data_IF_148555590171
#
_entry.id   IF_148555590171
#
_cell.length_a   1.000
_cell.length_b   1.000
_cell.length_c   1.000
_cell.angle_alpha   90.00
_cell.angle_beta   90.00
_cell.angle_gamma   90.00
#
_symmetry.space_group_name_H-M   'P 1'
#
loop_
_entity.id
_entity.type
_entity.pdbx_description
1 polymer ?
#
# COMPACT_ATOMS: atom_id res chain seq x y z
N UNK A 1 16.11 22.35 -53.26
CA UNK A 1 16.72 23.16 -52.83
C UNK A 1 17.76 21.81 -51.65
N UNK A 2 18.99 21.51 -52.24
CA UNK A 2 19.49 20.17 -51.66
C UNK A 2 19.72 19.88 -50.68
N UNK A 3 19.40 20.75 -49.70
CA UNK A 3 19.97 20.81 -48.47
C UNK A 3 21.65 21.25 -48.15
N UNK A 4 22.24 21.34 -49.11
CA UNK A 4 23.33 21.85 -49.37
C UNK A 4 24.18 23.46 -48.77
N UNK A 5 24.11 24.20 -47.02
CA UNK A 5 24.31 25.71 -46.87
C UNK A 5 25.63 25.17 -47.10
N UNK A 6 26.29 26.82 -47.11
CA UNK A 6 27.62 26.91 -47.30
C UNK A 6 28.11 27.90 -46.09
N UNK A 7 28.81 27.98 -45.06
CA UNK A 7 28.80 28.68 -44.09
C UNK A 7 30.14 29.60 -44.61
N UNK A 8 30.87 30.99 -44.89
CA UNK A 8 31.68 31.67 -45.24
C UNK A 8 31.90 32.43 -44.33
N UNK A 9 32.88 33.46 -44.16
CA UNK A 9 32.96 34.55 -43.45
C UNK A 9 32.76 36.05 -44.11
N UNK A 10 32.46 36.43 -43.52
CA UNK A 10 31.64 37.75 -44.03
C UNK A 10 32.72 38.45 -44.89
N UNK A 11 34.13 38.27 -44.78
CA UNK A 11 35.21 39.13 -46.08
C UNK A 11 35.29 38.64 -47.25
N UNK A 12 34.85 37.60 -47.45
CA UNK A 12 34.46 36.80 -48.67
C UNK A 12 33.40 36.79 -49.56
N UNK A 13 32.25 37.33 -48.67
CA UNK A 13 30.91 38.04 -49.45
C UNK A 13 31.19 38.45 -50.95
N UNK A 14 31.58 39.55 -50.81
CA UNK A 14 31.83 40.05 -52.36
C UNK A 14 32.22 39.77 -53.51
N UNK A 15 33.25 38.64 -52.61
CA UNK A 15 33.57 37.35 -53.96
C UNK A 15 32.65 36.71 -54.19
N UNK A 16 31.72 36.28 -53.24
CA UNK A 16 30.88 35.00 -53.59
C UNK A 16 29.86 35.59 -54.55
N UNK A 17 29.27 36.80 -54.18
CA UNK A 17 28.26 37.67 -55.08
C UNK A 17 28.79 37.99 -56.67
N UNK A 18 30.09 38.46 -56.27
CA UNK A 18 30.67 38.44 -58.03
C UNK A 18 30.81 37.39 -58.59
N UNK A 19 31.38 36.15 -57.79
CA UNK A 19 31.39 34.83 -58.66
C UNK A 19 29.59 34.01 -59.40
N UNK A 20 28.61 34.83 -58.34
CA UNK A 20 27.55 34.17 -58.41
C UNK A 20 26.39 34.97 -60.03
N UNK A 21 26.85 35.91 -59.68
CA UNK A 21 26.80 37.01 -60.89
C UNK A 21 26.91 36.54 -62.06
N UNK A 22 28.93 36.51 -62.14
CA UNK A 22 29.52 35.81 -63.79
C UNK A 22 28.52 34.30 -63.74
N UNK A 23 28.76 33.53 -63.05
CA UNK A 23 28.24 32.19 -63.32
C UNK A 23 26.11 31.88 -63.67
N UNK A 24 25.64 33.23 -62.96
CA UNK A 24 23.95 33.17 -63.01
C UNK A 24 23.89 34.98 -63.24
N UNK A 25 23.80 35.08 -64.71
CA UNK A 25 23.89 36.19 -65.18
C UNK A 25 22.53 37.29 -64.91
N UNK A 26 21.42 36.46 -64.64
CA UNK A 26 19.66 36.86 -64.31
C UNK A 26 19.25 36.31 -62.56
N UNK A 27 20.26 35.87 -61.89
CA UNK A 27 19.72 35.52 -60.65
C UNK A 27 20.08 36.78 -59.29
N UNK A 28 18.36 36.77 -59.02
CA UNK A 28 18.52 37.75 -58.19
C UNK A 28 18.42 37.51 -56.72
N UNK A 29 19.23 37.13 -55.68
CA UNK A 29 19.62 36.69 -54.64
C UNK A 29 18.50 37.49 -53.70
N UNK A 30 17.49 36.36 -52.73
CA UNK A 30 17.15 36.99 -51.47
C UNK A 30 17.60 37.05 -50.44
N UNK A 31 17.85 38.39 -49.70
CA UNK A 31 18.53 38.30 -48.65
C UNK A 31 18.14 38.62 -47.24
N UNK A 32 18.37 37.21 -46.52
CA UNK A 32 17.89 37.97 -45.11
C UNK A 32 18.68 38.17 -43.88
N UNK A 33 18.50 38.99 -43.30
CA UNK A 33 19.70 40.12 -42.42
C UNK A 33 19.17 39.86 -40.80
N UNK A 34 19.63 39.57 -40.04
CA UNK A 34 19.59 39.20 -38.53
C UNK A 34 19.87 40.08 -38.15
N UNK A 35 21.00 41.15 -38.69
CA UNK A 35 21.16 42.95 -37.82
C UNK A 35 20.93 44.00 -38.59
N UNK A 36 20.79 44.97 -38.17
CA UNK A 36 19.89 46.13 -38.62
C UNK A 36 21.50 46.79 -39.39
N UNK A 37 22.03 46.54 -38.74
CA UNK A 37 23.50 47.42 -39.05
C UNK A 37 24.09 47.07 -40.55
N UNK A 38 23.78 46.04 -41.07
CA UNK A 38 24.46 45.24 -42.36
C UNK A 38 23.67 45.64 -43.31
N UNK A 39 22.61 46.59 -43.11
CA UNK A 39 21.38 46.92 -44.02
C UNK A 39 22.23 48.07 -45.22
N UNK A 40 23.24 48.74 -44.71
CA UNK A 40 24.02 49.44 -45.49
C UNK A 40 24.37 48.72 -46.97
N UNK A 41 24.91 47.63 -46.59
CA UNK A 41 26.35 46.76 -47.88
C UNK A 41 24.94 46.17 -48.82
N UNK A 42 23.98 45.80 -48.53
CA UNK A 42 22.87 44.93 -49.25
C UNK A 42 21.30 45.59 -50.03
N UNK A 43 21.62 46.75 -50.41
CA UNK A 43 20.89 47.79 -50.51
C UNK A 43 20.55 47.20 -51.67
N UNK A 44 21.12 46.62 -52.84
CA UNK A 44 21.00 46.22 -54.30
C UNK A 44 20.47 45.33 -54.59
N UNK A 45 19.56 44.75 -53.64
CA UNK A 45 18.64 43.78 -53.77
C UNK A 45 17.49 43.41 -52.57
N UNK A 46 16.43 42.68 -52.77
CA UNK A 46 15.18 42.74 -51.68
C UNK A 46 15.77 41.39 -50.86
N UNK A 47 15.92 42.67 -49.83
CA UNK A 47 16.23 42.09 -48.63
C UNK A 47 15.09 42.16 -47.19
N UNK A 48 15.38 40.81 -46.47
CA UNK A 48 14.04 40.84 -45.29
C UNK A 48 14.82 40.86 -44.25
N UNK A 49 14.25 41.97 -43.33
CA UNK A 49 15.01 41.73 -41.95
C UNK A 49 13.94 40.47 -41.06
N UNK A 50 14.33 39.53 -40.67
CA UNK A 50 14.26 38.51 -40.58
C UNK A 50 14.68 37.85 -39.00
N UNK A 51 13.87 38.35 -37.56
CA UNK A 51 14.12 38.16 -36.57
C UNK A 51 14.58 36.62 -36.11
N UNK A 52 15.72 35.98 -35.56
CA UNK A 52 16.56 34.64 -35.12
C UNK A 52 15.30 33.98 -34.85
N UNK A 53 14.50 34.12 -34.30
CA UNK A 53 13.32 33.08 -33.48
C UNK A 53 12.79 33.07 -34.89
N UNK A 54 12.10 33.47 -35.66
CA UNK A 54 11.03 33.43 -36.95
C UNK A 54 11.77 32.56 -37.39
N UNK A 55 13.43 32.76 -37.41
CA UNK A 55 14.25 31.28 -38.92
C UNK A 55 13.99 30.30 -37.56
N UNK A 56 14.32 30.03 -36.57
CA UNK A 56 14.10 28.77 -35.77
C UNK A 56 12.98 28.42 -36.12
N UNK A 57 11.61 28.95 -36.48
CA UNK A 57 10.12 28.39 -36.03
C UNK A 57 10.44 28.18 -37.74
N UNK A 58 10.38 28.58 -38.51
CA UNK A 58 10.36 27.94 -40.01
C UNK A 58 10.98 27.10 -40.22
N UNK A 59 12.23 26.91 -39.62
CA UNK A 59 13.32 25.98 -39.84
C UNK A 59 12.54 24.80 -38.81
N UNK A 60 11.81 24.70 -37.87
CA UNK A 60 11.36 23.71 -36.95
C UNK A 60 10.02 22.83 -38.18
N UNK A 61 9.26 23.97 -38.29
CA UNK A 61 8.15 23.39 -39.18
C UNK A 61 8.86 23.24 -40.78
N UNK A 62 9.68 23.09 -41.47
CA UNK A 62 10.08 22.65 -42.30
C UNK A 62 10.73 21.01 -41.95
N UNK A 63 11.34 21.06 -40.81
CA UNK A 63 12.04 19.58 -40.04
C UNK A 63 10.47 18.96 -39.97
N UNK A 64 9.44 19.49 -39.28
CA UNK A 64 8.04 18.60 -39.19
C UNK A 64 7.50 18.48 -40.60
N UNK A 65 7.61 18.90 -41.20
CA UNK A 65 7.04 18.68 -42.76
C UNK A 65 7.35 17.59 -43.42
N UNK A 66 9.01 17.62 -43.38
CA UNK A 66 9.80 16.52 -44.20
C UNK A 66 10.24 15.69 -42.91
N UNK A 67 9.81 15.43 -41.75
CA UNK A 67 10.51 14.21 -41.07
C UNK A 67 11.61 14.05 -40.93
N UNK A 68 12.41 15.52 -40.81
CA UNK A 68 14.02 15.65 -40.66
C UNK A 68 14.36 15.21 -39.26
N UNK A 69 15.42 14.31 -38.84
CA UNK A 69 15.91 13.86 -37.64
C UNK A 69 15.90 15.64 -36.47
N UNK A 70 14.78 16.24 -36.05
CA UNK A 70 15.13 17.15 -35.38
C UNK A 70 16.06 16.37 -33.96
N UNK A 71 17.46 17.01 -34.07
CA UNK A 71 18.42 17.11 -32.75
C UNK A 71 17.34 17.85 -31.52
N UNK A 72 16.42 18.65 -31.82
CA UNK A 72 15.59 19.90 -30.93
C UNK A 72 14.24 19.25 -30.47
N UNK A 73 14.41 18.14 -30.48
CA UNK A 73 13.08 17.34 -30.41
C UNK A 73 13.38 15.69 -29.34
N UNK A 74 12.84 16.18 -28.14
CA UNK A 74 13.01 14.87 -27.54
C UNK A 74 11.84 13.74 -27.60
N UNK A 75 11.86 12.59 -28.48
CA UNK A 75 10.85 11.67 -28.62
C UNK A 75 11.19 10.92 -27.81
N UNK A 76 10.24 10.75 -25.97
CA UNK A 76 9.74 9.35 -25.35
C UNK A 76 10.00 8.30 -26.01
N UNK A 77 10.72 7.61 -26.02
CA UNK A 77 11.05 6.41 -26.71
C UNK A 77 11.01 5.20 -25.98
N UNK A 78 10.25 4.63 -25.89
CA UNK A 78 10.49 3.10 -24.75
C UNK A 78 11.85 2.66 -24.64
N UNK A 79 12.23 2.28 -25.93
CA UNK A 79 13.71 1.65 -26.15
C UNK A 79 14.95 2.90 -25.35
N UNK A 80 14.73 4.08 -25.67
CA UNK A 80 15.42 5.31 -25.18
C UNK A 80 15.19 5.14 -24.01
N UNK A 81 13.88 5.38 -23.01
CA UNK A 81 13.88 5.62 -21.83
C UNK A 81 14.92 4.12 -20.94
N UNK A 82 14.64 3.36 -21.19
CA UNK A 82 15.04 1.75 -20.60
C UNK A 82 16.79 1.80 -21.00
N UNK A 83 17.17 2.62 -22.40
CA UNK A 83 18.61 2.47 -21.98
C UNK A 83 19.23 3.95 -21.61
N UNK A 84 18.93 4.46 -21.15
CA UNK A 84 18.65 5.68 -20.45
C UNK A 84 18.92 5.25 -19.15
N UNK A 85 18.27 4.47 -18.36
CA UNK A 85 18.19 3.48 -17.07
C UNK A 85 19.14 2.51 -17.15
N UNK A 86 20.16 2.26 -17.69
CA UNK A 86 20.94 1.19 -18.00
C UNK A 86 20.33 -0.02 -17.18
N UNK A 87 18.63 -0.26 -17.26
CA UNK A 87 18.49 -1.50 -16.97
C UNK A 87 18.85 -3.30 -17.81
N UNK A 88 19.37 -3.90 -17.09
CA UNK A 88 18.90 -5.73 -18.46
C UNK A 88 18.04 -5.64 -18.56
N UNK A 89 17.82 -7.08 -18.96
CA UNK A 89 16.69 -7.78 -19.16
C UNK A 89 16.31 -8.17 -17.92
N UNK A 90 16.89 -8.67 -16.85
CA UNK A 90 16.96 -9.52 -15.66
C UNK A 90 15.95 -8.31 -15.05
N UNK A 91 16.44 -6.91 -14.85
CA UNK A 91 16.10 -5.68 -14.05
C UNK A 91 14.56 -5.49 -14.86
N UNK A 92 14.56 -5.58 -15.60
CA UNK A 92 12.66 -5.54 -16.41
C UNK A 92 11.87 -6.63 -15.61
N UNK A 93 12.68 -7.65 -16.06
CA UNK A 93 11.62 -9.29 -15.25
C UNK A 93 11.26 -8.88 -13.57
N UNK A 94 12.67 -8.27 -13.39
CA UNK A 94 12.07 -8.52 -11.89
C UNK A 94 11.42 -6.96 -11.28
N UNK A 95 11.45 -5.89 -11.93
CA UNK A 95 10.84 -4.84 -11.62
C UNK A 95 9.26 -5.14 -12.06
N UNK A 96 9.03 -5.95 -13.29
CA UNK A 96 7.94 -6.30 -13.74
C UNK A 96 6.94 -7.06 -12.53
N UNK A 97 7.72 -7.68 -12.08
CA UNK A 97 7.61 -8.95 -10.89
C UNK A 97 6.76 -8.37 -9.71
N UNK A 98 7.49 -6.76 -9.59
CA UNK A 98 7.61 -6.37 -8.48
C UNK A 98 6.34 -5.75 -8.28
N UNK A 99 6.44 -5.04 -9.71
CA UNK A 99 5.05 -3.87 -10.18
C UNK A 99 3.65 -4.72 -9.88
N UNK A 100 3.73 -6.70 -10.45
CA UNK A 100 2.76 -7.26 -10.87
C UNK A 100 2.66 -7.42 -8.88
N UNK A 101 3.59 -8.02 -8.27
CA UNK A 101 3.02 -8.35 -6.89
C UNK A 101 2.27 -7.05 -6.15
N UNK A 102 2.74 -5.85 -6.21
CA UNK A 102 2.25 -4.73 -5.45
C UNK A 102 0.78 -4.57 -5.99
N UNK A 103 0.55 -4.78 -6.91
CA UNK A 103 -0.97 -4.78 -7.73
C UNK A 103 -2.09 -6.04 -7.12
N UNK A 104 -1.27 -7.40 -7.39
CA UNK A 104 -2.27 -8.39 -7.17
C UNK A 104 -2.44 -8.37 -5.45
N UNK A 105 -1.36 -7.97 -4.61
CA UNK A 105 -1.50 -7.98 -3.23
C UNK A 105 -2.55 -7.39 -2.35
N UNK A 106 -3.38 -5.83 -2.66
CA UNK A 106 -4.44 -5.79 -2.32
C UNK A 106 -5.30 -7.03 -2.47
N UNK A 107 -5.88 -7.13 -3.96
CA UNK A 107 -6.65 -7.96 -4.47
C UNK A 107 -6.63 -9.46 -3.54
N UNK A 108 -5.57 -10.09 -3.52
CA UNK A 108 -5.57 -10.92 -2.74
C UNK A 108 -6.35 -10.94 -1.12
N UNK A 109 -5.68 -9.64 -0.28
CA UNK A 109 -6.04 -9.64 1.09
C UNK A 109 -7.31 -9.26 0.79
N UNK A 110 -8.35 -8.04 0.17
CA UNK A 110 -9.64 -8.37 0.08
C UNK A 110 -10.33 -10.16 -0.08
N UNK A 111 -9.96 -10.81 -0.91
CA UNK A 111 -9.87 -11.77 -1.14
C UNK A 111 -10.44 -13.20 0.05
N UNK A 112 -8.99 -12.69 0.82
CA UNK A 112 -8.56 -14.03 2.14
C UNK A 112 -9.72 -12.98 2.90
N UNK A 113 -9.72 -11.21 3.31
CA UNK A 113 -10.47 -10.86 4.29
C UNK A 113 -12.05 -11.36 4.01
N UNK A 114 -12.57 -11.64 2.83
CA UNK A 114 -14.05 -11.95 2.39
C UNK A 114 -13.99 -13.25 2.94
N UNK A 115 -12.98 -14.43 2.40
CA UNK A 115 -13.45 -15.49 3.04
C UNK A 115 -13.63 -15.85 4.40
N UNK A 116 -12.44 -15.53 4.99
CA UNK A 116 -12.45 -15.25 6.67
C UNK A 116 -13.63 -14.64 7.57
N UNK A 117 -14.04 -13.44 6.91
CA UNK A 117 -15.36 -12.69 7.61
C UNK A 117 -17.05 -14.09 7.28
N UNK A 118 -17.05 -14.37 5.89
CA UNK A 118 -17.75 -15.32 5.82
C UNK A 118 -17.52 -16.41 6.42
N UNK A 119 -16.76 -17.46 7.20
CA UNK A 119 -15.85 -18.72 7.65
C UNK A 119 -15.94 -18.14 8.91
N UNK A 120 -16.27 -16.60 9.60
CA UNK A 120 -16.39 -16.17 10.94
C UNK A 120 -18.20 -15.97 11.32
N UNK A 121 -18.76 -15.64 9.88
CA UNK A 121 -20.51 -15.69 10.15
C UNK A 121 -20.64 -17.31 10.13
N UNK A 122 -20.47 -18.22 9.34
CA UNK A 122 -20.53 -19.14 9.11
C UNK A 122 -20.59 -20.27 10.80
N UNK A 123 -19.69 -20.03 11.21
CA UNK A 123 -18.86 -20.54 12.59
C UNK A 123 -19.57 -20.15 13.58
N UNK A 124 -19.94 -18.54 13.62
CA UNK A 124 -20.53 -18.00 14.80
C UNK A 124 -22.23 -18.19 14.42
N UNK A 125 -22.60 -18.59 13.26
CA UNK A 125 -24.09 -19.26 13.01
C UNK A 125 -24.00 -20.42 13.32
N UNK A 126 -23.19 -21.31 13.38
CA UNK A 126 -23.38 -22.99 14.07
C UNK A 126 -23.39 -22.97 15.11
N UNK A 127 -22.37 -22.46 16.15
CA UNK A 127 -22.50 -21.84 17.59
C UNK A 127 -24.49 -21.54 18.39
N UNK A 128 -24.74 -20.40 17.41
CA UNK A 128 -26.22 -19.92 17.89
C UNK A 128 -26.58 -21.48 17.43
N UNK A 129 -27.24 -21.91 16.61
CA UNK A 129 -28.08 -23.11 16.26
C UNK A 129 -28.15 -24.17 17.10
N UNK A 130 -26.65 -24.05 17.79
CA UNK A 130 -26.19 -25.17 18.71
C UNK A 130 -26.83 -24.64 20.06
N UNK A 131 -26.93 -23.54 20.32
CA UNK A 131 -27.46 -23.28 21.63
C UNK A 131 -29.21 -22.83 21.54
N UNK A 132 -29.28 -22.59 20.29
CA UNK A 132 -30.68 -22.61 20.16
C UNK A 132 -31.46 -22.64 18.67
N UNK A 133 -32.22 -23.95 18.63
CA UNK A 133 -32.21 -24.73 17.29
C UNK A 133 -33.26 -23.42 16.15
N UNK A 134 -33.93 -22.50 17.29
CA UNK A 134 -34.95 -21.29 15.98
C UNK A 134 -33.81 -20.08 15.60
N UNK A 135 -32.57 -20.52 15.83
CA UNK A 135 -32.25 -18.83 15.27
C UNK A 135 -31.56 -19.14 13.89
N UNK A 136 -32.39 -18.11 13.67
CA UNK A 136 -32.29 -18.31 12.28
C UNK A 136 -31.78 -17.26 11.51
N UNK A 137 -30.99 -16.19 11.73
CA UNK A 137 -30.26 -14.97 11.63
C UNK A 137 -29.59 -14.31 12.53
N UNK A 138 -27.89 -14.46 12.08
CA UNK A 138 -27.13 -13.27 12.88
C UNK A 138 -27.41 -11.74 12.35
N UNK A 139 -28.53 -11.22 12.63
CA UNK A 139 -28.46 -9.68 12.80
C UNK A 139 -27.59 -8.65 13.51
N UNK A 140 -26.86 -8.01 13.22
CA UNK A 140 -25.92 -6.83 13.83
C UNK A 140 -25.29 -7.22 15.00
N UNK A 141 -23.96 -8.02 15.17
CA UNK A 141 -23.60 -8.62 16.44
C UNK A 141 -23.05 -7.26 16.94
N UNK A 142 -23.08 -5.90 16.57
CA UNK A 142 -23.01 -4.88 17.39
C UNK A 142 -23.76 -4.45 18.29
N UNK A 143 -25.35 -4.43 17.21
CA UNK A 143 -27.00 -4.51 18.32
C UNK A 143 -27.13 -5.43 19.03
N UNK A 144 -26.69 -6.84 19.09
CA UNK A 144 -26.30 -7.92 20.42
C UNK A 144 -25.64 -7.34 21.58
N UNK A 145 -24.63 -6.83 21.35
CA UNK A 145 -23.81 -6.28 22.43
C UNK A 145 -24.20 -5.59 22.75
N UNK A 146 -24.69 -4.28 22.20
CA UNK A 146 -25.22 -3.24 22.92
C UNK A 146 -26.78 -3.73 23.74
N UNK A 147 -27.35 -4.72 22.63
CA UNK A 147 -28.59 -5.73 23.92
C UNK A 147 -28.06 -6.28 25.36
N UNK A 148 -26.83 -6.85 24.90
CA UNK A 148 -26.65 -7.75 26.55
C UNK A 148 -25.98 -6.80 27.34
N UNK A 149 -25.23 -5.82 26.78
CA UNK A 149 -24.95 -4.50 27.42
C UNK A 149 -26.33 -3.86 28.30
N UNK A 150 -27.12 -3.79 27.93
CA UNK A 150 -28.09 -3.10 28.14
C UNK A 150 -29.14 -3.93 29.38
N UNK A 151 -28.90 -5.04 28.81
CA UNK A 151 -29.56 -6.30 29.43
C UNK A 151 -28.45 -6.58 31.00
N UNK A 152 -27.62 -6.11 31.05
CA UNK A 152 -26.43 -6.23 31.91
C UNK A 152 -26.77 -5.14 33.59
N UNK A 153 -27.03 -4.09 32.65
CA UNK A 153 -27.84 -2.89 33.43
C UNK A 153 -29.04 -3.61 34.59
N UNK A 154 -29.65 -4.63 34.00
CA UNK A 154 -30.67 -4.92 34.98
C UNK A 154 -30.65 -6.08 36.06
N UNK A 155 -30.51 -5.25 37.47
CA UNK A 155 -29.92 -6.21 38.44
C UNK A 155 -30.91 -7.77 38.90
N UNK A 156 -30.80 -8.48 37.97
CA UNK A 156 -31.20 -10.27 38.76
C UNK A 156 -29.91 -10.85 38.38
N UNK A 157 -29.28 -10.66 39.53
CA UNK A 157 -27.97 -11.48 39.24
C UNK A 157 -28.92 -13.25 39.77
N UNK A 158 -28.94 -13.79 38.30
CA UNK A 158 -29.18 -14.92 38.02
C UNK A 158 -27.33 -15.94 38.60
N UNK A 159 -27.58 -16.97 39.25
CA UNK A 159 -26.66 -17.93 40.03
C UNK A 159 -26.35 -18.15 37.81
N UNK A 160 -25.00 -17.93 38.07
CA UNK A 160 -24.21 -18.81 36.90
C UNK A 160 -23.96 -20.05 36.68
N UNK A 161 -24.44 -20.62 35.41
CA UNK A 161 -24.72 -22.39 35.18
C UNK A 161 -23.39 -22.71 35.29
N UNK A 162 -22.76 -23.43 36.06
CA UNK A 162 -21.04 -23.93 36.21
C UNK A 162 -20.80 -24.52 34.99
N UNK A 163 -21.64 -24.81 33.72
CA UNK A 163 -21.11 -24.89 32.23
C UNK A 163 -20.41 -24.00 31.51
N UNK A 164 -20.53 -22.67 32.34
CA UNK A 164 -19.43 -21.70 32.33
C UNK A 164 -17.94 -22.12 32.28
N UNK A 165 -17.57 -22.65 33.06
CA UNK A 165 -15.94 -23.38 33.76
C UNK A 165 -16.18 -24.70 32.69
N UNK A 166 -17.09 -25.21 31.08
CA UNK A 166 -16.34 -25.52 29.74
C UNK A 166 -15.87 -24.80 29.38
N UNK A 167 -16.03 -23.41 29.18
CA UNK A 167 -15.04 -22.04 28.61
C UNK A 167 -13.86 -22.32 28.54
N UNK A 168 -13.45 -22.46 30.29
CA UNK A 168 -11.98 -22.92 30.56
C UNK A 168 -11.11 -24.01 29.68
N UNK A 169 -12.19 -24.98 29.34
CA UNK A 169 -11.71 -26.07 28.74
C UNK A 169 -10.94 -25.61 26.96
N UNK A 170 -11.49 -24.44 26.70
CA UNK A 170 -11.45 -23.45 25.59
C UNK A 170 -10.35 -23.03 25.47
N UNK A 171 -9.92 -22.42 26.32
CA UNK A 171 -8.53 -21.86 26.72
C UNK A 171 -7.83 -23.02 26.39
N UNK A 172 -6.68 -22.54 25.47
CA UNK A 172 -5.56 -23.50 25.76
C UNK A 172 -4.65 -22.85 26.31
N UNK A 173 -5.23 -23.75 27.82
CA UNK A 173 -4.23 -23.43 28.95
C UNK A 173 -3.06 -24.61 28.75
N UNK A 174 -2.31 -24.18 28.27
CA UNK A 174 -1.29 -24.99 27.58
C UNK A 174 0.08 -25.02 28.65
N UNK A 175 -0.68 -24.02 29.75
CA UNK A 175 0.43 -23.29 31.03
C UNK A 175 0.07 -23.68 32.26
N UNK A 176 -1.17 -24.64 32.62
CA UNK A 176 -1.61 -25.02 33.66
C UNK A 176 -0.66 -26.04 34.02
N UNK A 177 0.32 -26.30 34.85
CA UNK A 177 1.19 -27.46 34.81
C UNK A 177 -0.12 -28.76 35.46
N UNK A 178 -0.86 -28.44 36.21
CA UNK A 178 -1.91 -29.37 36.84
C UNK A 178 -3.31 -28.72 37.38
N UNK A 179 -4.49 -29.64 36.83
CA UNK A 179 -5.74 -29.22 37.54
C UNK A 179 -6.18 -30.43 38.79
N UNK A 180 -6.03 -30.39 39.70
CA UNK A 180 -6.56 -31.87 40.47
C UNK A 180 -8.39 -31.20 40.90
N UNK A 181 -9.27 -31.89 41.17
CA UNK A 181 -10.52 -31.89 40.93
C UNK A 181 -10.60 -32.46 42.05
N UNK A 182 -10.58 -32.59 43.96
CA UNK A 182 -10.76 -32.78 44.82
C UNK A 182 -12.43 -33.20 45.20
N UNK A 183 -13.49 -33.88 44.13
CA UNK A 183 -14.87 -33.73 44.37
C UNK A 183 -15.24 -34.32 45.83
N UNK A 184 -14.48 -35.24 46.24
CA UNK A 184 -14.91 -35.49 47.99
C UNK A 184 -14.83 -34.51 49.08
N UNK A 185 -14.26 -33.60 48.61
CA UNK A 185 -14.00 -32.12 49.58
C UNK A 185 -14.53 -30.96 49.05
N UNK A 186 -14.98 -30.87 47.76
CA UNK A 186 -15.13 -29.87 46.82
C UNK A 186 -14.23 -28.87 46.55
N UNK A 187 -12.96 -29.44 46.73
CA UNK A 187 -11.84 -28.66 46.28
C UNK A 187 -11.42 -28.28 44.74
N UNK A 188 -10.54 -27.30 44.64
CA UNK A 188 -10.05 -27.04 42.79
C UNK A 188 -8.58 -26.93 43.65
N UNK A 189 -7.97 -27.59 43.42
CA UNK A 189 -6.73 -27.16 43.09
C UNK A 189 -5.72 -26.82 41.46
N UNK A 190 -5.52 -25.35 41.45
CA UNK A 190 -4.55 -24.86 40.21
C UNK A 190 -3.58 -24.67 40.43
N UNK A 191 -2.76 -25.26 39.37
CA UNK A 191 -1.06 -24.90 39.49
C UNK A 191 -0.76 -24.07 38.20
N UNK A 192 -0.09 -23.33 38.41
CA UNK A 192 0.16 -22.36 37.39
C UNK A 192 1.63 -22.88 37.31
N UNK A 193 2.41 -22.80 35.29
CA UNK A 193 3.51 -22.57 35.68
C UNK A 193 3.59 -21.38 34.53
N UNK A 194 4.27 -20.20 35.02
CA UNK A 194 4.37 -18.74 34.31
C UNK A 194 3.51 -18.22 33.36
N UNK A 195 2.57 -18.43 34.10
CA UNK A 195 1.43 -17.82 33.12
C UNK A 195 1.36 -16.22 32.87
N UNK A 196 0.70 -15.72 31.77
CA UNK A 196 1.26 -14.31 31.57
C UNK A 196 -0.06 -13.82 32.39
N UNK A 197 0.16 -12.21 33.12
CA UNK A 197 -0.05 -11.49 33.50
C UNK A 197 -1.79 -11.51 32.77
N UNK A 198 -1.84 -11.38 31.27
CA UNK A 198 -3.48 -11.14 30.75
C UNK A 198 -3.81 -12.14 31.10
N UNK A 199 -3.67 -13.68 31.04
CA UNK A 199 -4.34 -14.38 30.90
C UNK A 199 -4.59 -14.60 32.57
N UNK A 200 -3.98 -14.29 33.69
CA UNK A 200 -3.82 -14.24 35.21
C UNK A 200 -5.18 -13.78 35.41
N UNK A 201 -5.36 -12.32 34.90
CA UNK A 201 -6.14 -11.71 34.90
C UNK A 201 -7.79 -12.06 34.60
N UNK A 202 -7.93 -12.52 33.51
CA UNK A 202 -9.08 -13.45 33.22
C UNK A 202 -9.45 -14.52 34.28
N UNK A 203 -8.56 -15.31 34.81
CA UNK A 203 -8.77 -16.22 35.67
C UNK A 203 -9.29 -16.13 36.79
N UNK A 204 -8.56 -14.89 37.66
CA UNK A 204 -9.00 -13.83 38.66
C UNK A 204 -10.34 -13.19 38.61
N UNK A 205 -10.61 -13.30 37.06
CA UNK A 205 -11.71 -12.24 37.59
C UNK A 205 -13.33 -13.62 37.17
N UNK A 206 -12.65 -14.85 36.24
CA UNK A 206 -13.59 -15.42 36.61
C UNK A 206 -14.06 -16.29 38.06
N UNK A 207 -12.71 -16.25 38.41
CA UNK A 207 -13.13 -17.24 40.18
C UNK A 207 -13.87 -16.19 40.79
N UNK A 208 -13.80 -14.49 40.67
CA UNK A 208 -14.58 -13.88 41.30
C UNK A 208 -16.02 -13.43 40.96
N UNK A 209 -16.48 -13.70 39.39
CA UNK A 209 -17.60 -14.46 39.37
C UNK A 209 -17.80 -15.28 39.73
N UNK A 210 -17.67 -16.76 39.95
CA UNK A 210 -17.58 -17.97 40.47
C UNK A 210 -17.97 -17.83 41.80
N UNK A 211 -19.41 -19.00 42.17
CA UNK A 211 -19.54 -19.39 43.97
C UNK A 211 -18.45 -19.70 44.32
N UNK A 212 -17.00 -19.59 44.19
CA UNK A 212 -16.29 -20.19 44.59
C UNK A 212 -15.48 -19.43 45.70
N UNK A 213 -14.56 -19.91 46.76
CA UNK A 213 -13.61 -19.24 47.92
C UNK A 213 -12.60 -19.40 47.54
N UNK A 214 -11.93 -18.91 47.57
CA UNK A 214 -10.52 -18.07 47.87
C UNK A 214 -9.68 -19.05 49.19
N UNK A 215 -9.33 -20.52 49.27
CA UNK A 215 -8.92 -20.80 50.63
C UNK A 215 -7.30 -20.60 50.34
N UNK A 216 -6.59 -20.81 50.04
CA UNK A 216 -5.10 -20.51 49.62
C UNK A 216 -4.40 -20.15 48.32
N UNK A 217 -3.87 -19.32 48.32
CA UNK A 217 -3.44 -18.16 47.27
C UNK A 217 -1.91 -18.24 47.62
N UNK A 218 -1.22 -18.94 47.13
CA UNK A 218 0.48 -19.41 46.98
C UNK A 218 0.63 -19.23 45.35
N UNK A 219 0.32 -17.72 44.77
CA UNK A 219 0.51 -17.28 43.61
C UNK A 219 1.83 -15.80 43.69
N UNK A 220 2.95 -16.04 43.11
CA UNK A 220 4.47 -15.26 42.67
C UNK A 220 4.27 -14.73 41.18
N UNK A 221 4.63 -13.17 41.86
CA UNK A 221 4.68 -12.79 40.47
C UNK A 221 6.36 -12.64 40.26
N UNK A 222 6.82 -13.05 39.38
CA UNK A 222 8.19 -12.43 38.42
C UNK A 222 8.07 -12.58 37.35
N UNK A 223 8.62 -11.04 37.25
CA UNK A 223 8.81 -10.08 36.00
C UNK A 223 7.52 -10.38 34.97
N UNK A 224 6.68 -10.17 35.37
CA UNK A 224 4.52 -10.11 34.71
C UNK A 224 4.49 -11.82 34.17
N UNK A 225 4.98 -12.57 34.61
CA UNK A 225 4.24 -13.79 34.59
C UNK A 225 4.34 -14.39 36.07
N UNK A 226 3.27 -15.14 36.12
CA UNK A 226 2.54 -16.08 37.55
C UNK A 226 2.77 -16.98 37.60
N UNK A 227 3.17 -17.61 38.79
CA UNK A 227 3.33 -19.21 39.31
C UNK A 227 3.07 -19.30 40.66
N UNK A 228 2.89 -20.75 40.49
CA UNK A 228 2.18 -21.10 42.40
C UNK A 228 1.04 -22.17 42.12
N UNK A 229 0.55 -22.23 43.46
CA UNK A 229 -0.67 -23.13 43.45
C UNK A 229 -1.64 -21.78 43.97
N UNK A 230 -3.03 -22.40 43.71
CA UNK A 230 -4.36 -21.96 43.76
C UNK A 230 -5.13 -22.58 44.43
N UNK A 231 -5.84 -23.02 46.29
CA UNK A 231 -7.03 -23.60 46.02
C UNK A 231 -8.03 -22.82 46.15
N UNK A 232 -9.18 -23.31 45.46
CA UNK A 232 -10.56 -22.73 45.55
C UNK A 232 -11.72 -23.89 46.55
N UNK A 233 -12.91 -23.72 47.21
CA UNK A 233 -13.79 -24.06 47.65
C UNK A 233 -14.82 -23.87 46.69
N UNK A 234 -15.76 -24.78 46.52
CA UNK A 234 -16.87 -24.78 45.45
C UNK A 234 -18.01 -24.48 46.68
N UNK A 235 -18.59 -23.52 46.83
CA UNK A 235 -19.61 -23.66 47.78
C UNK A 235 -20.84 -24.40 47.15
N UNK A 236 -20.94 -25.17 48.02
CA UNK A 236 -22.32 -26.08 47.13
C UNK A 236 -23.78 -25.37 48.16
N UNK A 237 -24.68 -25.00 47.50
CA UNK A 237 -25.74 -25.02 47.99
C UNK A 237 -26.59 -26.13 48.34
#
# INVERSE_FOLDING_TARGET
SDGLGFCAFRENFHDYIDLVKKERESFQPTFMILEKTDEVEFKQSDSKIISIESLHQDFLSHCEKNDLPSMFRSKITLKGTLRKMNLDRRDLILSLAIISCLLLAPILNIALMQNYKKSYEENTLSIFKELNPNFRRIVNSKAQMDQLLLAIDSNEAKPLDLNILGYLRAIPIDEIASSNIDFRNSKVILEFDRISSMKYSIIDTLIKQSNTKVIENNIENTDGTFSGSLVLEIESD
#
